data_IF_543071636569
#
_entry.id   IF_543071636569
#
_cell.length_a   1.000
_cell.length_b   1.000
_cell.length_c   1.000
_cell.angle_alpha   90.00
_cell.angle_beta   90.00
_cell.angle_gamma   90.00
#
_symmetry.space_group_name_H-M   'P 1'
#
loop_
_entity.id
_entity.type
_entity.pdbx_description
1 polymer ?
#
# COMPACT_ATOMS: atom_id res chain seq x y z
N UNK A 1 22.66 -7.55 -2.40
CA UNK A 1 21.58 -6.91 -3.32
C UNK A 1 21.14 -7.82 -3.95
N UNK A 2 19.89 -8.03 -4.04
CA UNK A 2 19.17 -9.22 -5.16
C UNK A 2 19.50 -8.62 -6.31
N UNK A 3 20.05 -9.96 -7.41
CA UNK A 3 20.51 -9.63 -8.65
C UNK A 3 18.81 -10.32 -9.66
N UNK A 4 18.85 -9.52 -10.88
CA UNK A 4 18.03 -9.97 -11.78
C UNK A 4 17.15 -11.25 -11.73
N UNK A 5 18.60 -12.12 -11.60
CA UNK A 5 18.18 -13.79 -11.07
C UNK A 5 17.20 -13.91 -10.38
N UNK A 6 16.98 -13.36 -9.28
CA UNK A 6 16.33 -13.78 -8.02
C UNK A 6 15.15 -13.12 -8.27
N UNK A 7 15.47 -11.75 -9.42
CA UNK A 7 13.81 -11.27 -9.75
C UNK A 7 12.73 -12.16 -10.53
N UNK A 8 13.63 -13.38 -10.70
CA UNK A 8 12.74 -13.87 -11.89
C UNK A 8 11.40 -14.81 -11.42
N UNK A 9 11.53 -15.65 -10.55
CA UNK A 9 10.39 -16.06 -9.73
C UNK A 9 9.40 -15.42 -9.49
N UNK A 10 9.52 -13.67 -9.67
CA UNK A 10 8.21 -13.29 -10.04
C UNK A 10 7.24 -12.94 -10.77
N UNK A 11 7.90 -13.52 -12.20
CA UNK A 11 7.73 -13.57 -13.64
C UNK A 11 7.14 -11.99 -14.14
N UNK A 12 6.23 -11.95 -14.80
CA UNK A 12 5.49 -10.35 -15.26
C UNK A 12 5.54 -9.37 -13.60
N UNK A 13 5.35 -9.94 -12.70
CA UNK A 13 5.17 -8.90 -10.92
C UNK A 13 6.31 -8.32 -11.18
N UNK A 14 7.57 -8.73 -11.09
CA UNK A 14 8.93 -8.66 -10.99
C UNK A 14 9.23 -7.14 -11.12
N UNK A 15 8.88 -6.61 -12.44
CA UNK A 15 8.94 -4.86 -12.81
C UNK A 15 8.51 -3.83 -11.70
N UNK A 16 7.25 -4.37 -11.38
CA UNK A 16 6.38 -3.79 -10.18
C UNK A 16 6.89 -3.96 -9.01
N UNK A 17 7.92 -4.86 -8.16
CA UNK A 17 8.42 -4.89 -7.18
C UNK A 17 9.38 -4.53 -6.69
N UNK A 18 10.53 -4.65 -8.08
CA UNK A 18 11.65 -4.42 -7.86
C UNK A 18 12.21 -4.07 -9.17
N UNK A 19 13.08 -2.54 -9.53
CA UNK A 19 13.90 -2.16 -10.87
C UNK A 19 14.82 -2.92 -11.04
N UNK A 20 15.09 -3.45 -12.20
CA UNK A 20 16.60 -3.84 -12.62
C UNK A 20 17.73 -3.46 -12.16
N UNK A 21 18.35 -3.93 -12.06
CA UNK A 21 19.74 -4.15 -11.60
C UNK A 21 20.46 -2.95 -12.06
N UNK A 22 20.27 -2.93 -13.37
CA UNK A 22 20.83 -1.74 -14.45
C UNK A 22 20.42 -0.33 -13.96
N UNK A 23 18.78 -0.27 -13.68
CA UNK A 23 18.17 0.93 -13.89
C UNK A 23 18.50 1.46 -12.06
N UNK A 24 18.56 0.41 -11.33
CA UNK A 24 19.14 0.74 -10.03
C UNK A 24 20.73 1.28 -10.03
N UNK A 25 21.40 1.28 -10.74
CA UNK A 25 23.04 1.22 -10.97
C UNK A 25 22.90 2.55 -11.60
N UNK A 26 21.99 2.80 -12.62
CA UNK A 26 21.84 3.94 -13.39
C UNK A 26 21.26 5.37 -12.23
N UNK A 27 20.64 4.94 -11.44
CA UNK A 27 19.86 5.97 -10.60
C UNK A 27 20.52 6.09 -9.40
N UNK A 28 21.31 4.96 -9.01
CA UNK A 28 22.48 5.42 -8.02
C UNK A 28 23.99 6.22 -8.23
N UNK A 29 24.19 6.25 -9.63
CA UNK A 29 25.55 7.04 -9.77
C UNK A 29 24.61 8.31 -10.61
N UNK A 30 23.80 8.74 -10.10
CA UNK A 30 23.13 10.27 -10.35
C UNK A 30 23.90 11.15 -9.89
N UNK A 31 24.56 12.11 -10.81
CA UNK A 31 25.68 13.39 -10.10
C UNK A 31 24.49 13.89 -8.86
N UNK A 32 25.36 14.17 -7.56
CA UNK A 32 24.53 14.24 -6.58
C UNK A 32 25.58 15.09 -5.47
N UNK A 33 24.69 17.04 -5.09
CA UNK A 33 25.56 17.57 -4.26
C UNK A 33 24.70 17.62 -3.04
N UNK A 34 25.41 17.14 -1.82
CA UNK A 34 24.92 17.07 -0.54
C UNK A 34 25.23 18.80 -0.27
N UNK A 35 25.71 19.36 -0.49
CA UNK A 35 25.98 20.52 0.03
C UNK A 35 24.97 21.64 -0.49
N UNK A 36 24.44 21.06 -1.61
CA UNK A 36 23.61 22.27 -2.08
C UNK A 36 22.18 21.37 -2.47
N UNK A 37 21.60 20.17 -2.47
CA UNK A 37 20.57 19.62 -3.14
C UNK A 37 19.99 19.55 -1.58
N UNK A 38 18.29 19.83 -1.82
CA UNK A 38 17.63 20.03 -0.64
C UNK A 38 16.40 20.11 -0.86
N UNK A 39 15.47 19.76 -0.18
CA UNK A 39 13.70 20.12 0.14
C UNK A 39 13.51 21.44 0.61
N UNK A 40 12.59 22.09 0.35
CA UNK A 40 12.06 23.28 0.85
C UNK A 40 10.83 23.10 0.88
N UNK A 41 9.96 24.00 1.75
CA UNK A 41 8.96 24.07 2.13
C UNK A 41 8.29 24.93 1.00
N UNK A 42 7.18 24.31 0.33
CA UNK A 42 6.46 25.11 -0.71
C UNK A 42 4.54 25.15 -0.21
N UNK A 43 4.15 26.47 -0.79
CA UNK A 43 2.95 26.46 0.11
C UNK A 43 1.69 25.71 -0.93
N UNK A 44 2.20 25.05 -2.00
CA UNK A 44 0.89 24.89 -2.97
C UNK A 44 1.50 23.29 -3.02
N UNK A 45 2.65 22.35 -2.83
CA UNK A 45 3.09 21.55 -2.82
C UNK A 45 3.58 20.55 -1.39
N UNK A 46 3.72 21.31 -0.43
CA UNK A 46 4.11 21.08 0.81
C UNK A 46 5.65 20.80 0.79
N UNK A 47 6.32 20.03 -0.21
CA UNK A 47 7.77 20.06 0.07
C UNK A 47 8.36 19.97 -1.34
N UNK A 48 9.29 20.84 -2.09
CA UNK A 48 9.90 20.50 -3.44
C UNK A 48 10.98 20.24 -3.20
N UNK A 49 11.87 19.68 -3.99
CA UNK A 49 13.41 19.84 -4.14
C UNK A 49 14.13 21.19 -5.12
N UNK A 50 15.05 21.45 -4.58
CA UNK A 50 16.08 22.46 -5.57
C UNK A 50 17.22 22.13 -4.51
N UNK A 51 17.80 23.47 -5.03
CA UNK A 51 19.78 23.64 -5.14
C UNK A 51 19.79 25.21 -4.20
N UNK A 52 20.40 24.88 -3.43
CA UNK A 52 20.89 26.37 -2.75
C UNK A 52 21.95 26.96 -3.71
N UNK A 53 21.56 28.19 -3.74
CA UNK A 53 22.13 29.18 -4.80
C UNK A 53 23.18 30.36 -3.32
N UNK A 54 22.46 30.53 -2.63
CA UNK A 54 22.99 31.38 -0.98
C UNK A 54 22.63 31.36 -0.31
N UNK A 55 23.14 31.47 0.96
CA UNK A 55 22.90 31.78 2.40
C UNK A 55 23.33 33.19 3.27
N UNK A 56 22.60 33.85 3.34
CA UNK A 56 22.81 35.16 3.85
C UNK A 56 21.65 35.47 4.80
N UNK A 57 22.17 36.06 6.19
CA UNK A 57 21.20 36.79 6.94
C UNK A 57 20.25 35.71 7.95
N UNK A 58 20.79 34.62 7.86
CA UNK A 58 19.71 33.28 8.22
C UNK A 58 18.87 32.86 7.26
N UNK A 59 18.56 33.21 6.17
CA UNK A 59 18.07 33.16 5.01
C UNK A 59 18.75 32.03 3.78
N UNK A 60 18.13 31.20 3.12
CA UNK A 60 18.67 30.16 2.11
C UNK A 60 17.81 30.64 0.56
N UNK A 61 18.19 31.17 0.05
CA UNK A 61 17.50 30.91 -1.65
C UNK A 61 18.00 29.72 -2.08
N UNK A 62 17.08 29.13 -2.58
CA UNK A 62 16.73 27.71 -3.24
C UNK A 62 16.12 28.14 -4.88
N UNK A 63 16.86 27.73 -5.71
CA UNK A 63 16.41 27.29 -6.65
C UNK A 63 15.45 26.01 -6.94
N UNK A 64 14.43 26.13 -7.30
CA UNK A 64 13.40 24.97 -7.05
C UNK A 64 13.49 23.85 -8.71
N UNK A 65 13.29 23.00 -8.50
CA UNK A 65 13.27 22.15 -9.98
C UNK A 65 12.05 22.44 -11.09
N UNK A 66 11.16 23.25 -10.71
CA UNK A 66 10.22 24.19 -11.10
C UNK A 66 10.84 25.66 -11.90
N UNK A 67 11.86 25.87 -11.41
CA UNK A 67 12.63 27.11 -12.39
C UNK A 67 12.29 28.10 -11.05
N UNK A 68 11.76 28.03 -10.26
CA UNK A 68 11.23 29.66 -9.30
C UNK A 68 12.68 29.29 -8.49
N UNK A 69 12.50 31.14 -7.93
CA UNK A 69 13.05 31.28 -6.70
C UNK A 69 12.76 30.81 -5.43
N UNK A 70 12.91 30.47 -4.69
CA UNK A 70 12.07 31.00 -3.24
C UNK A 70 13.21 31.12 -1.92
N UNK A 71 13.30 32.41 -1.27
CA UNK A 71 13.90 32.47 -0.14
C UNK A 71 13.24 32.43 1.18
N UNK A 72 13.83 30.85 2.01
CA UNK A 72 13.18 30.67 3.06
C UNK A 72 14.10 30.86 4.43
N UNK A 73 13.36 30.24 5.41
CA UNK A 73 14.20 30.61 6.67
C UNK A 73 15.24 29.04 6.74
N UNK A 74 16.34 29.21 7.52
CA UNK A 74 16.95 28.04 7.36
C UNK A 74 16.66 27.19 8.40
N UNK A 75 15.32 26.85 9.04
CA UNK A 75 14.60 25.82 9.61
C UNK A 75 13.63 25.26 8.53
N UNK A 76 13.23 26.03 7.49
CA UNK A 76 12.75 25.53 6.47
C UNK A 76 13.20 24.50 5.43
N UNK A 77 14.58 24.37 5.61
CA UNK A 77 15.79 24.06 4.49
C UNK A 77 16.10 22.43 5.11
N UNK A 78 15.51 21.50 4.64
CA UNK A 78 15.51 19.71 4.76
C UNK A 78 16.66 19.00 3.63
N UNK A 79 17.69 18.77 4.29
CA UNK A 79 18.84 17.84 3.23
C UNK A 79 18.63 16.44 2.36
N UNK A 80 18.77 16.37 1.74
CA UNK A 80 18.19 15.63 -0.02
C UNK A 80 19.43 14.54 1.01
N UNK A 81 18.49 13.15 0.80
CA UNK A 81 19.64 11.84 1.02
C UNK A 81 20.09 11.57 -0.26
N UNK A 82 21.33 11.24 -0.26
CA UNK A 82 22.00 10.72 -1.60
C UNK A 82 21.57 10.11 -2.08
N UNK A 83 21.85 9.67 -3.98
CA UNK A 83 21.11 8.50 -4.32
C UNK A 83 20.90 7.43 -4.36
N UNK A 84 21.93 6.81 -3.71
CA UNK A 84 22.26 5.57 -3.20
C UNK A 84 21.02 4.82 -2.52
N UNK A 85 19.89 5.96 -1.72
CA UNK A 85 18.57 6.12 -1.41
C UNK A 85 17.54 5.93 -2.06
N UNK A 86 17.71 6.25 -3.29
CA UNK A 86 16.38 7.11 -4.31
C UNK A 86 15.97 5.08 -4.18
N UNK A 87 14.17 5.17 -3.94
CA UNK A 87 13.35 4.03 -3.90
C UNK A 87 13.88 2.75 -3.27
N UNK A 88 14.78 3.34 -1.84
CA UNK A 88 15.43 2.50 -0.39
C UNK A 88 13.57 1.92 -0.24
N UNK A 89 13.84 0.32 -0.24
CA UNK A 89 12.56 -0.62 0.12
C UNK A 89 12.33 -0.12 1.78
N UNK A 90 12.97 -0.05 2.78
CA UNK A 90 13.24 -0.06 4.20
C UNK A 90 13.78 1.77 4.06
N UNK A 91 12.62 2.87 4.87
CA UNK A 91 12.82 3.79 4.73
C UNK A 91 13.71 4.17 6.28
N UNK A 92 13.96 3.45 7.11
CA UNK A 92 14.48 3.29 8.13
C UNK A 92 16.02 3.52 8.20
N UNK A 93 16.50 2.59 6.61
CA UNK A 93 17.87 3.00 6.72
C UNK A 93 18.63 4.17 5.60
N UNK A 94 17.21 5.17 5.65
CA UNK A 94 17.77 6.60 4.87
C UNK A 94 18.94 7.40 6.15
N UNK A 95 19.58 8.21 5.74
CA UNK A 95 20.60 8.99 6.65
C UNK A 95 19.61 10.04 7.60
N UNK A 96 18.93 10.82 6.30
CA UNK A 96 17.87 11.99 6.74
C UNK A 96 16.58 11.30 6.66
N UNK A 97 16.28 10.96 7.72
CA UNK A 97 14.68 10.52 7.72
C UNK A 97 13.88 11.92 8.62
N UNK A 98 13.35 12.22 7.41
CA UNK A 98 12.43 13.96 7.58
C UNK A 98 11.12 13.24 6.81
N UNK A 99 10.24 14.27 7.39
CA UNK A 99 8.39 14.77 6.17
C UNK A 99 9.16 14.41 4.88
N UNK A 100 9.67 15.23 4.68
CA UNK A 100 10.10 15.72 2.95
C UNK A 100 10.81 14.53 2.31
N UNK A 101 11.65 13.35 3.15
CA UNK A 101 12.37 12.36 2.68
C UNK A 101 11.39 11.31 2.17
N UNK A 102 10.49 10.82 3.57
CA UNK A 102 9.56 10.18 3.39
C UNK A 102 8.35 10.19 2.18
N UNK A 103 8.03 11.30 2.17
CA UNK A 103 6.94 11.51 0.58
C UNK A 103 7.66 11.33 -0.48
N UNK A 104 8.99 12.17 -0.39
CA UNK A 104 9.45 11.45 -1.94
C UNK A 104 10.09 10.15 -1.98
N UNK A 105 10.27 9.72 -1.44
CA UNK A 105 10.66 8.29 -1.42
C UNK A 105 9.19 7.28 -1.50
N UNK A 106 8.49 7.97 -1.11
CA UNK A 106 7.06 7.12 -1.19
C UNK A 106 6.67 7.57 -2.70
N UNK A 107 6.92 8.68 -3.08
CA UNK A 107 6.25 9.96 -4.18
C UNK A 107 6.88 8.54 -5.59
N UNK A 108 8.27 8.82 -5.97
CA UNK A 108 9.31 8.03 -6.70
C UNK A 108 8.67 6.77 -6.52
N UNK A 109 8.52 5.66 -5.66
CA UNK A 109 7.66 4.62 -5.78
C UNK A 109 6.89 4.05 -6.13
N UNK A 110 5.87 4.94 -6.09
CA UNK A 110 5.02 5.20 -6.73
C UNK A 110 5.11 5.65 -8.07
N UNK A 111 5.54 6.28 -8.42
CA UNK A 111 5.39 6.61 -10.25
C UNK A 111 6.01 5.67 -10.91
N UNK A 112 6.83 4.84 -9.93
CA UNK A 112 7.99 3.44 -10.86
C UNK A 112 6.98 2.34 -10.46
N UNK A 113 5.48 2.31 -9.70
CA UNK A 113 4.70 1.17 -9.42
C UNK A 113 5.35 0.15 -8.42
N UNK A 114 6.22 0.78 -7.45
CA UNK A 114 6.62 -0.19 -6.16
C UNK A 114 5.72 0.29 -5.06
N UNK A 115 5.92 -0.81 -4.30
CA UNK A 115 5.46 -0.68 -3.12
C UNK A 115 6.29 -0.59 -1.84
N UNK A 116 6.23 -0.24 -0.36
CA UNK A 116 7.22 0.08 0.33
C UNK A 116 7.42 -0.44 1.58
N UNK A 117 8.27 -0.79 2.35
CA UNK A 117 8.21 -1.20 4.01
C UNK A 117 9.06 -0.81 4.68
N UNK A 118 8.75 -0.52 6.10
CA UNK A 118 9.01 -0.47 7.67
C UNK A 118 7.80 -0.79 8.36
N UNK A 119 7.21 -0.20 7.97
CA UNK A 119 5.30 -0.63 8.08
C UNK A 119 5.39 -0.84 6.69
N UNK A 120 4.50 -1.71 6.24
CA UNK A 120 3.94 -1.82 4.85
C UNK A 120 2.98 -1.04 4.26
N UNK A 121 3.83 0.09 3.83
CA UNK A 121 3.08 1.39 3.00
C UNK A 121 2.51 0.84 1.57
N UNK A 122 1.30 0.49 1.87
CA UNK A 122 0.55 0.50 0.48
C UNK A 122 -0.32 1.49 -0.31
N UNK A 123 0.24 1.79 -1.41
CA UNK A 123 -0.48 3.22 -2.01
C UNK A 123 -1.23 2.47 -2.91
N UNK A 124 -2.07 3.33 -2.99
CA UNK A 124 -3.33 2.13 -3.86
C UNK A 124 -2.96 2.59 -5.56
N UNK A 125 -2.94 1.95 -6.04
CA UNK A 125 -2.32 2.23 -7.76
C UNK A 125 -3.62 2.62 -8.32
N UNK A 126 -4.85 2.62 -8.30
CA UNK A 126 -5.91 2.47 -9.17
C UNK A 126 -5.67 1.99 -10.46
N UNK A 127 -4.85 0.90 -11.08
CA UNK A 127 -5.19 0.03 -12.11
C UNK A 127 -4.63 -1.19 -11.38
N UNK A 128 -4.90 -2.26 -12.12
CA UNK A 128 -4.71 -3.43 -12.27
C UNK A 128 -3.20 -3.84 -12.27
N UNK A 129 -2.62 -4.33 -11.31
CA UNK A 129 -1.47 -5.33 -11.54
C UNK A 129 -0.97 -6.45 -11.29
N UNK A 130 0.09 -7.06 -11.50
CA UNK A 130 -0.21 -8.80 -11.60
C UNK A 130 0.29 -9.38 -10.25
N UNK A 131 0.79 -8.08 -9.61
CA UNK A 131 1.72 -8.55 -8.07
C UNK A 131 0.85 -9.66 -6.86
N UNK A 132 -0.67 -9.97 -7.75
CA UNK A 132 -1.44 -10.94 -6.50
C UNK A 132 -1.70 -12.33 -7.67
N UNK A 133 -0.92 -12.19 -8.52
CA UNK A 133 -0.58 -14.05 -9.11
C UNK A 133 -0.21 -15.27 -8.24
N UNK A 134 -0.95 -16.36 -8.44
CA UNK A 134 -0.39 -17.15 -7.84
C UNK A 134 1.33 -17.80 -7.95
N UNK A 135 1.96 -17.07 -8.77
CA UNK A 135 3.54 -17.49 -9.23
C UNK A 135 3.75 -16.34 -8.05
N UNK A 136 3.59 -15.34 -8.14
CA UNK A 136 4.28 -14.20 -6.42
C UNK A 136 4.02 -14.90 -4.66
N UNK A 137 2.18 -15.77 -4.77
CA UNK A 137 2.36 -15.99 -3.77
C UNK A 137 3.28 -17.42 -3.64
N UNK A 138 3.80 -18.00 -4.47
CA UNK A 138 4.46 -19.18 -4.53
C UNK A 138 6.36 -18.42 -3.90
N UNK A 139 6.13 -17.62 -4.72
CA UNK A 139 7.46 -17.16 -4.54
C UNK A 139 7.85 -16.23 -3.03
N UNK A 140 6.93 -15.90 -2.60
CA UNK A 140 6.69 -15.07 -1.36
C UNK A 140 7.09 -16.45 0.26
N UNK A 141 6.66 -17.60 -0.16
CA UNK A 141 6.66 -18.56 0.82
C UNK A 141 7.85 -18.71 1.36
N UNK A 142 7.76 -18.79 2.87
CA UNK A 142 9.22 -19.51 3.67
C UNK A 142 10.04 -18.20 3.40
N UNK A 143 9.89 -17.13 2.63
CA UNK A 143 11.04 -16.12 2.67
C UNK A 143 11.20 -15.45 4.29
N UNK A 144 12.15 -14.67 4.30
CA UNK A 144 12.26 -13.79 5.64
C UNK A 144 12.05 -12.58 4.32
N UNK A 145 11.21 -11.69 5.00
CA UNK A 145 11.09 -9.98 4.70
C UNK A 145 12.80 -9.27 3.98
N UNK A 146 13.71 -9.86 4.21
CA UNK A 146 15.18 -9.29 3.65
C UNK A 146 15.07 -9.91 2.52
N UNK A 147 14.98 -11.35 2.27
CA UNK A 147 15.41 -11.76 1.14
C UNK A 147 14.17 -11.89 -0.49
N UNK A 148 13.11 -10.98 0.16
CA UNK A 148 12.31 -10.47 -1.20
C UNK A 148 11.70 -9.39 -0.98
N UNK A 149 11.45 -8.41 -2.15
CA UNK A 149 11.13 -7.19 -2.05
C UNK A 149 9.77 -6.99 -1.03
N UNK A 150 9.15 -5.30 -1.07
CA UNK A 150 8.40 -5.36 -0.23
C UNK A 150 7.08 -5.93 -0.56
N UNK A 151 6.54 -6.49 -0.03
CA UNK A 151 4.84 -6.72 -0.07
C UNK A 151 3.82 -7.40 0.84
N UNK A 152 2.93 -6.98 0.93
CA UNK A 152 1.80 -7.83 2.08
C UNK A 152 1.80 -8.67 2.20
N UNK A 153 2.21 -9.79 1.03
CA UNK A 153 2.62 -11.27 1.31
C UNK A 153 3.55 -11.51 2.12
N UNK A 154 4.42 -10.77 2.29
CA UNK A 154 6.02 -11.11 3.14
C UNK A 154 5.54 -10.84 4.49
N UNK A 155 4.42 -10.31 4.99
CA UNK A 155 4.03 -9.68 6.24
C UNK A 155 2.77 -11.06 6.64
N UNK A 156 2.33 -11.15 5.30
CA UNK A 156 1.35 -12.69 6.33
C UNK A 156 1.94 -13.59 5.90
N UNK A 157 3.03 -14.19 5.08
CA UNK A 157 4.30 -15.14 5.15
C UNK A 157 4.78 -15.23 6.90
N UNK A 158 5.66 -13.82 7.04
CA UNK A 158 6.25 -14.12 7.91
C UNK A 158 5.02 -14.19 9.45
N UNK A 159 3.89 -13.72 9.07
CA UNK A 159 3.16 -13.77 10.25
C UNK A 159 2.69 -15.26 10.89
N UNK A 160 2.45 -16.33 9.38
CA UNK A 160 1.99 -17.46 9.69
C UNK A 160 3.67 -18.17 10.09
N UNK A 161 4.80 -18.34 9.71
CA UNK A 161 5.99 -18.94 10.05
C UNK A 161 6.14 -18.13 11.50
N UNK A 162 6.06 -17.16 12.15
CA UNK A 162 5.87 -16.98 13.60
C UNK A 162 5.17 -17.31 14.66
N UNK A 163 4.32 -17.84 13.92
CA UNK A 163 2.68 -18.60 14.23
C UNK A 163 3.66 -19.88 14.17
N UNK A 164 3.53 -20.39 13.69
CA UNK A 164 4.42 -21.79 13.57
C UNK A 164 5.33 -22.14 14.37
N UNK A 165 5.96 -21.02 14.52
CA UNK A 165 7.44 -21.34 15.47
C UNK A 165 7.73 -20.93 16.21
N UNK A 166 6.86 -19.79 16.49
CA UNK A 166 7.35 -19.51 18.13
C UNK A 166 5.66 -19.68 19.27
N UNK A 167 4.56 -20.48 18.17
CA UNK A 167 3.57 -21.16 18.74
C UNK A 167 2.38 -20.22 19.91
N UNK A 168 2.86 -18.66 18.91
CA UNK A 168 1.97 -17.79 19.49
C UNK A 168 0.77 -17.07 18.53
N UNK A 169 -0.33 -16.64 18.96
CA UNK A 169 -0.84 -15.68 17.88
C UNK A 169 -0.40 -14.15 17.14
N UNK A 170 -1.11 -14.28 15.96
CA UNK A 170 -0.59 -13.21 15.58
C UNK A 170 -2.15 -12.14 15.16
N UNK A 171 -1.55 -11.02 15.17
CA UNK A 171 -2.21 -10.07 14.51
C UNK A 171 -2.22 -9.51 13.20
N UNK A 172 -2.58 -8.90 12.30
CA UNK A 172 -2.25 -7.98 11.41
C UNK A 172 -3.05 -6.91 11.26
N UNK A 173 -2.37 -5.56 11.50
CA UNK A 173 -3.12 -4.30 11.81
C UNK A 173 -3.02 -3.67 10.33
N UNK A 174 -4.13 -3.46 9.76
CA UNK A 174 -3.88 -2.99 8.44
C UNK A 174 -4.98 -1.46 8.64
N UNK A 175 -4.24 -0.41 8.67
CA UNK A 175 -4.44 1.42 8.72
C UNK A 175 -4.66 1.58 8.01
N UNK A 176 -5.26 3.00 7.86
CA UNK A 176 -5.20 3.76 7.16
C UNK A 176 -4.27 4.97 7.24
N UNK A 177 -3.36 5.45 6.17
CA UNK A 177 -2.60 6.78 6.48
C UNK A 177 -2.91 7.59 5.18
N UNK A 178 -3.83 9.04 5.97
CA UNK A 178 -3.95 9.86 5.34
C UNK A 178 -2.72 10.84 4.99
N UNK A 179 -2.15 11.38 3.53
CA UNK A 179 -1.15 12.43 3.73
C UNK A 179 -2.53 13.21 4.01
N UNK A 180 -2.82 14.49 4.67
CA UNK A 180 -3.61 15.47 4.51
C UNK A 180 -2.99 16.40 3.50
N UNK A 181 -3.04 16.13 2.16
CA UNK A 181 -3.00 16.96 1.12
C UNK A 181 -4.14 18.14 0.63
N UNK A 182 -4.27 19.19 1.33
CA UNK A 182 -5.17 20.21 1.23
C UNK A 182 -6.69 19.71 2.06
N UNK A 183 -6.94 21.08 2.40
CA UNK A 183 -8.08 21.56 3.04
C UNK A 183 -9.99 21.06 3.08
N UNK A 184 -10.05 19.49 3.43
CA UNK A 184 -10.97 19.41 3.25
C UNK A 184 -11.16 18.22 4.14
N UNK A 185 -11.53 19.16 5.45
CA UNK A 185 -12.21 18.60 6.80
C UNK A 185 -13.65 17.95 5.87
N UNK A 186 -14.01 17.14 6.89
CA UNK A 186 -14.83 16.83 6.50
C UNK A 186 -15.74 16.04 5.38
N UNK A 187 -16.13 14.30 6.01
CA UNK A 187 -16.45 13.46 5.74
C UNK A 187 -15.81 12.38 4.33
N UNK A 188 -15.37 11.48 4.72
CA UNK A 188 -15.36 10.48 3.67
C UNK A 188 -14.01 9.69 3.61
N UNK A 189 -13.17 10.14 3.95
CA UNK A 189 -11.81 9.28 3.22
C UNK A 189 -11.08 7.90 3.37
N UNK A 190 -12.79 7.25 2.64
CA UNK A 190 -12.51 5.16 2.44
C UNK A 190 -12.14 5.11 0.93
N UNK A 191 -10.95 4.80 0.71
CA UNK A 191 -10.57 4.63 -0.54
C UNK A 191 -8.89 4.42 -0.80
N UNK A 192 -8.36 4.57 0.50
CA UNK A 192 -6.63 3.97 0.13
C UNK A 192 -6.63 2.41 0.12
N UNK A 193 -7.88 1.50 -0.33
CA UNK A 193 -7.34 -0.12 -0.57
C UNK A 193 -7.59 -1.54 0.78
N UNK A 194 -7.76 -0.47 1.90
CA UNK A 194 -7.80 -1.70 3.29
C UNK A 194 -8.50 -2.86 3.26
N UNK A 195 -9.58 -2.66 2.47
CA UNK A 195 -10.75 -3.99 2.21
C UNK A 195 -9.92 -5.27 1.17
N UNK A 196 -9.57 -4.38 0.06
CA UNK A 196 -9.05 -5.38 -0.93
C UNK A 196 -7.84 -5.91 -0.39
N UNK A 197 -6.68 -4.84 0.63
CA UNK A 197 -5.51 -5.79 1.27
C UNK A 197 -6.27 -6.78 2.19
N UNK A 198 -6.78 -6.56 3.00
CA UNK A 198 -7.67 -7.33 3.98
C UNK A 198 -7.99 -8.72 3.13
N UNK A 199 -8.71 -8.41 2.36
CA UNK A 199 -9.17 -9.77 1.11
C UNK A 199 -8.31 -10.67 1.40
N UNK A 200 -7.41 -9.75 0.51
CA UNK A 200 -5.60 -10.60 0.17
C UNK A 200 -5.17 -11.27 0.95
N UNK A 201 -4.76 -10.57 2.02
CA UNK A 201 -4.05 -11.65 3.07
C UNK A 201 -5.40 -12.64 3.76
N UNK A 202 -6.29 -12.96 3.28
CA UNK A 202 -6.97 -13.36 4.04
C UNK A 202 -6.80 -14.95 2.75
N UNK A 203 -7.05 -14.78 1.71
CA UNK A 203 -6.60 -15.23 0.51
C UNK A 203 -5.62 -16.08 0.77
N UNK A 204 -4.32 -15.03 0.73
CA UNK A 204 -3.04 -15.95 1.04
C UNK A 204 -2.90 -16.82 1.97
N UNK A 205 -3.37 -16.54 3.28
CA UNK A 205 -3.95 -17.63 4.40
C UNK A 205 -4.48 -19.20 4.18
N UNK A 206 -5.54 -18.95 3.40
CA UNK A 206 -6.33 -20.02 2.81
C UNK A 206 -5.34 -20.83 1.63
N UNK A 207 -4.50 -19.89 1.01
CA UNK A 207 -3.88 -20.90 -0.09
C UNK A 207 -2.96 -21.45 0.41
N UNK A 208 -2.18 -20.79 1.55
CA UNK A 208 -0.93 -21.84 2.04
C UNK A 208 -0.88 -22.90 3.44
N UNK A 209 -2.24 -22.28 3.76
CA UNK A 209 -2.61 -23.30 4.76
C UNK A 209 -3.08 -24.75 4.47
N UNK A 210 -3.66 -24.60 2.73
CA UNK A 210 -4.21 -26.13 2.64
C UNK A 210 -3.10 -26.93 1.71
N UNK A 211 -1.49 -26.82 1.85
CA UNK A 211 -1.01 -27.48 1.73
C UNK A 211 -0.55 -28.30 2.70
N UNK A 212 -0.79 -28.48 4.11
CA UNK A 212 -0.63 -29.13 5.06
C UNK A 212 -1.50 -29.89 5.00
N UNK A 213 -1.51 -31.61 4.79
CA UNK A 213 -2.31 -32.49 4.34
C UNK A 213 -4.02 -32.26 3.40
N UNK A 214 -3.85 -33.17 2.24
CA UNK A 214 -5.23 -33.35 1.81
C UNK A 214 -5.60 -33.83 2.50
N UNK A 215 -6.84 -33.71 3.35
CA UNK A 215 -7.58 -34.52 4.32
C UNK A 215 -8.14 -35.00 3.19
N UNK A 216 -8.64 -36.28 2.84
CA UNK A 216 -9.35 -37.21 1.80
C UNK A 216 -10.64 -36.61 2.23
N UNK A 217 -11.55 -35.65 1.34
CA UNK A 217 -12.86 -35.57 1.38
C UNK A 217 -13.87 -36.73 1.26
N UNK A 218 -13.83 -36.68 2.86
CA UNK A 218 -15.63 -37.57 2.57
C UNK A 218 -17.21 -36.29 2.80
N UNK A 219 -17.79 -36.70 1.66
CA UNK A 219 -18.58 -36.22 1.56
C UNK A 219 -19.63 -35.39 2.87
N UNK A 220 -19.12 -34.83 3.46
CA UNK A 220 -20.04 -33.98 4.44
C UNK A 220 -21.70 -33.93 4.21
N UNK A 221 -22.49 -34.84 4.59
CA UNK A 221 -23.92 -33.57 4.10
C UNK A 221 -24.53 -33.15 5.13
N UNK A 222 -23.98 -31.81 4.61
CA UNK A 222 -24.70 -30.77 5.34
C UNK A 222 -24.56 -29.49 4.87
N UNK A 223 -25.86 -28.66 5.06
CA UNK A 223 -26.11 -27.33 3.72
C UNK A 223 -25.07 -26.56 3.78
N UNK A 224 -23.84 -26.75 4.03
CA UNK A 224 -23.21 -26.03 3.60
C UNK A 224 -22.01 -26.50 2.61
N UNK A 225 -21.85 -25.89 1.48
CA UNK A 225 -21.45 -25.82 0.27
C UNK A 225 -20.04 -25.63 0.67
N UNK A 226 -18.92 -26.26 0.06
CA UNK A 226 -17.54 -25.61 0.16
C UNK A 226 -16.52 -25.77 1.06
N UNK A 227 -15.48 -26.11 0.78
CA UNK A 227 -13.85 -25.88 1.82
C UNK A 227 -14.44 -25.11 2.75
N UNK A 228 -13.62 -24.28 3.77
CA UNK A 228 -13.89 -23.76 5.45
C UNK A 228 -13.15 -21.89 3.97
N UNK A 229 -11.97 -22.94 3.67
CA UNK A 229 -11.62 -21.35 2.85
C UNK A 229 -12.64 -20.88 1.70
N UNK A 230 -13.54 -21.41 0.80
CA UNK A 230 -14.57 -21.06 -0.06
C UNK A 230 -15.67 -20.62 1.35
N UNK A 231 -16.03 -21.01 2.72
CA UNK A 231 -16.92 -20.33 3.27
C UNK A 231 -16.20 -18.71 3.90
N UNK A 232 -14.58 -19.11 4.20
CA UNK A 232 -14.27 -17.31 4.17
C UNK A 232 -14.04 -16.50 3.51
N UNK A 233 -14.10 -16.75 1.83
CA UNK A 233 -14.07 -16.25 0.96
C UNK A 233 -15.99 -15.78 0.76
N UNK A 234 -16.40 -16.76 0.92
CA UNK A 234 -18.06 -16.54 0.69
C UNK A 234 -18.38 -15.23 1.87
N UNK A 235 -18.04 -15.17 3.19
CA UNK A 235 -18.52 -14.66 3.68
C UNK A 235 -18.27 -13.04 3.29
N UNK A 236 -17.51 -12.91 2.28
CA UNK A 236 -17.12 -11.06 1.95
C UNK A 236 -18.34 -10.63 1.62
N UNK A 237 -18.62 -11.72 0.38
CA UNK A 237 -19.99 -11.07 -0.52
C UNK A 237 -21.35 -10.40 0.34
N UNK A 238 -20.89 -11.16 1.11
CA UNK A 238 -22.02 -11.24 1.96
C UNK A 238 -21.86 -9.87 3.02
N UNK A 239 -20.81 -9.84 3.55
CA UNK A 239 -20.33 -8.69 4.43
C UNK A 239 -20.84 -7.52 3.59
N UNK A 240 -20.17 -7.34 2.32
CA UNK A 240 -20.06 -6.06 1.52
C UNK A 240 -21.50 -5.57 1.22
N UNK A 241 -22.31 -6.63 0.92
CA UNK A 241 -24.05 -6.63 0.61
C UNK A 241 -24.31 -5.51 1.79
N UNK A 242 -24.19 -5.54 2.71
CA UNK A 242 -24.77 -5.31 3.91
C UNK A 242 -24.08 -4.34 5.02
N UNK A 243 -22.76 -4.73 4.49
CA UNK A 243 -21.89 -3.32 5.16
C UNK A 243 -20.89 -2.48 4.20
N UNK A 244 -21.02 -2.66 3.10
CA UNK A 244 -20.53 -1.97 2.15
C UNK A 244 -21.54 -0.85 1.21
N UNK A 245 -20.96 -0.01 0.69
CA UNK A 245 -21.91 1.24 0.20
C UNK A 245 -21.29 1.99 -1.08
N UNK A 246 -21.41 2.91 -1.87
CA UNK A 246 -20.72 3.39 -2.31
C UNK A 246 -20.54 4.89 -1.58
N UNK A 247 -18.84 5.23 -1.71
CA UNK A 247 -18.98 6.60 -1.40
C UNK A 247 -18.65 7.80 -2.45
N UNK A 248 -18.17 8.76 -2.48
CA UNK A 248 -17.97 9.69 -3.37
C UNK A 248 -16.33 9.52 -3.56
N UNK A 249 -15.36 8.76 -2.65
CA UNK A 249 -13.97 8.18 -2.65
C UNK A 249 -13.71 6.84 -3.30
N UNK A 250 -15.33 5.79 -3.19
CA UNK A 250 -14.54 4.40 -3.44
C UNK A 250 -15.92 3.47 -2.88
N UNK A 251 -16.28 2.87 -4.48
CA UNK A 251 -17.64 2.13 -4.60
C UNK A 251 -17.99 1.07 -3.55
N UNK A 252 -16.60 0.47 -2.86
CA UNK A 252 -17.12 -0.58 -1.51
C UNK A 252 -16.41 -0.39 -0.59
N UNK A 253 -17.27 0.55 0.42
CA UNK A 253 -16.98 0.54 1.80
C UNK A 253 -16.89 -0.60 2.88
N UNK A 254 -15.98 -1.16 3.38
CA UNK A 254 -16.34 -2.21 4.30
C UNK A 254 -16.40 -0.84 6.02
N UNK A 255 -17.30 -1.13 6.94
CA UNK A 255 -17.59 -0.46 8.20
C UNK A 255 -18.15 -1.89 9.25
N UNK A 256 -17.44 -3.31 9.64
CA UNK A 256 -17.97 -3.98 10.70
C UNK A 256 -17.49 -3.84 12.07
N UNK A 257 -16.64 -2.22 12.10
CA UNK A 257 -16.95 -2.19 13.63
C UNK A 257 -17.39 -1.19 13.08
N UNK A 258 -18.59 -0.10 14.03
CA UNK A 258 -19.41 1.04 14.12
C UNK A 258 -19.98 1.08 12.20
N UNK A 259 -20.70 -0.38 12.45
CA UNK A 259 -21.45 0.28 11.23
C UNK A 259 -22.59 1.48 11.32
N UNK A 260 -22.33 2.40 10.14
CA UNK A 260 -22.87 3.69 9.51
C UNK A 260 -24.52 3.69 10.30
N UNK A 261 -25.08 3.42 10.50
CA UNK A 261 -26.30 3.46 10.82
C UNK A 261 -26.86 4.75 10.05
N UNK A 262 -26.74 5.95 10.60
CA UNK A 262 -27.12 6.79 9.82
C UNK A 262 -27.20 6.40 8.27
N UNK A 263 -26.86 5.76 7.25
CA UNK A 263 -26.36 5.47 6.01
C UNK A 263 -27.74 4.21 5.56
N UNK A 264 -28.10 3.58 6.26
CA UNK A 264 -29.95 3.27 6.11
C UNK A 264 -30.56 4.34 5.84
N UNK A 265 -30.87 5.45 6.45
CA UNK A 265 -32.43 6.72 6.59
C UNK A 265 -31.58 7.71 5.89
N UNK A 266 -30.72 7.71 5.46
CA UNK A 266 -29.60 9.38 5.15
C UNK A 266 -28.43 8.93 4.32
N UNK A 267 -28.41 9.85 2.85
CA UNK A 267 -27.36 9.34 1.83
C UNK A 267 -27.39 11.17 1.68
N UNK A 268 -25.78 11.32 1.31
CA UNK A 268 -25.45 12.20 0.32
C UNK A 268 -25.60 12.51 -1.27
N UNK A 269 -26.05 13.46 -1.76
CA UNK A 269 -26.19 13.61 -3.22
C UNK A 269 -25.59 12.50 -3.95
N UNK A 270 -24.31 12.36 -3.51
CA UNK A 270 -23.23 11.83 -4.63
C UNK A 270 -22.83 10.32 -4.09
N UNK A 271 -24.12 9.95 -3.06
CA UNK A 271 -23.45 8.67 -2.70
C UNK A 271 -24.70 7.68 -2.33
N UNK A 272 -24.58 6.84 -2.09
CA UNK A 272 -25.57 5.43 -2.14
C UNK A 272 -25.61 5.06 -0.76
N UNK A 273 -27.27 4.05 -0.17
CA UNK A 273 -27.36 3.48 0.50
C UNK A 273 -26.32 1.85 0.16
N UNK A 274 -26.79 1.25 1.24
CA UNK A 274 -25.47 -0.36 1.02
C UNK A 274 -26.61 -0.82 -0.06
N UNK A 275 -25.34 -1.97 -0.79
CA UNK A 275 -25.50 -2.65 -2.00
C UNK A 275 -26.98 -3.79 -1.92
N UNK A 276 -27.17 -4.10 -1.01
CA UNK A 276 -28.26 -4.94 -0.93
C UNK A 276 -29.86 -4.50 -0.94
N UNK A 277 -29.88 -2.93 -1.03
CA UNK A 277 -30.95 -2.44 -1.54
C UNK A 277 -31.01 -2.60 -3.05
N UNK A 278 -30.50 -2.24 -3.80
CA UNK A 278 -29.94 -2.16 -4.93
C UNK A 278 -30.37 -3.71 -5.64
N UNK A 279 -29.56 -4.32 -4.79
CA UNK A 279 -29.48 -6.17 -5.43
C UNK A 279 -30.56 -6.66 -5.71
N UNK A 280 -31.24 -6.44 -4.32
CA UNK A 280 -32.62 -6.64 -3.94
C UNK A 280 -34.25 -6.36 -5.21
N UNK A 281 -33.75 -4.74 -5.35
CA UNK A 281 -34.02 -4.11 -6.53
C UNK A 281 -33.90 -4.31 -7.81
N UNK A 282 -32.76 -5.10 -8.34
CA UNK A 282 -32.29 -5.59 -9.42
C UNK A 282 -33.07 -6.45 -10.10
N UNK A 283 -33.93 -7.18 -9.46
CA UNK A 283 -35.38 -7.95 -10.25
C UNK A 283 -34.29 -9.56 -11.01
N UNK A 284 -33.02 -9.67 -10.64
CA UNK A 284 -32.09 -10.86 -11.11
C UNK A 284 -33.18 -12.12 -10.04
N UNK A 285 -33.42 -11.52 -9.57
CA UNK A 285 -34.66 -13.18 -9.06
C UNK A 285 -36.03 -12.63 -8.34
N UNK A 286 -37.12 -12.64 -9.51
CA UNK A 286 -37.87 -12.31 -9.11
C UNK A 286 -38.85 -12.79 -7.92
N UNK A 287 -39.69 -12.08 -7.43
CA UNK A 287 -40.46 -12.57 -6.12
C UNK A 287 -41.62 -13.48 -7.10
#
# INVERSE_FOLDING_TARGET
>A
MSSDQEMAVFGEAAPYLRKSEKERIEAQNRPFDAKTSVFVAEPKESFVKGTIQSREGGKVTVKTEGGATLTVKDDQVYPMNPPKFDKIEDMAMMTHLHEPGVLYNLKERYATHLISCLFCVTVNPYKWLPVYNAEVVAAYRGKKRQEAPPHIFSISDNAYQFMLTDRENQSILITLILTHIGSLSDSGESGAGKTVNTKRVIQYFATIAVTGEKRKEEPTSGKMQGTLEDQIISANPLLEAFGNAKTVRNDNLLSLYLLEKSRVTFQLKAERSYHIFFQIMSNKKPI
#
